data_IF_857112253175
#
_entry.id   IF_857112253175
#
_cell.length_a   1.000
_cell.length_b   1.000
_cell.length_c   1.000
_cell.angle_alpha   90.00
_cell.angle_beta   90.00
_cell.angle_gamma   90.00
#
_symmetry.space_group_name_H-M   'P 1'
#
loop_
_entity.id
_entity.type
_entity.pdbx_description
1 polymer ?
#
# COMPACT_ATOMS: atom_id res chain seq x y z
N UNK A 1 13.08 0.98 -3.80
CA UNK A 1 12.90 -0.88 -3.77
C UNK A 1 14.46 -1.02 -3.76
N UNK A 2 14.37 -1.89 -2.86
CA UNK A 2 16.28 -2.66 -2.55
C UNK A 2 16.58 -3.92 -3.57
N UNK A 3 17.53 -4.11 -3.71
CA UNK A 3 17.67 -5.44 -4.65
C UNK A 3 17.50 -6.32 -4.03
N UNK A 4 17.02 -7.23 -4.93
CA UNK A 4 16.98 -8.64 -3.96
C UNK A 4 18.44 -9.34 -3.60
N UNK A 5 18.50 -9.71 -2.00
CA UNK A 5 19.76 -10.36 -1.56
C UNK A 5 20.84 -9.59 -1.42
N UNK A 6 20.44 -8.04 -1.35
CA UNK A 6 21.31 -7.39 -0.96
C UNK A 6 21.62 -7.27 0.78
N UNK A 7 22.71 -6.39 1.15
CA UNK A 7 22.56 -6.21 2.53
C UNK A 7 22.36 -4.22 2.59
N UNK A 8 20.65 -3.84 2.64
CA UNK A 8 20.74 -2.32 2.72
C UNK A 8 21.49 -1.61 3.75
N UNK A 9 22.08 -0.68 3.72
CA UNK A 9 22.68 0.33 4.99
C UNK A 9 20.56 0.49 6.01
N UNK A 10 21.01 -0.01 7.18
CA UNK A 10 19.94 -0.37 8.21
C UNK A 10 19.53 0.61 8.27
N UNK A 11 19.66 2.14 8.13
CA UNK A 11 19.25 3.58 8.27
C UNK A 11 18.08 3.40 7.08
N UNK A 12 18.73 3.36 5.68
CA UNK A 12 17.70 3.40 4.42
C UNK A 12 16.69 2.46 4.93
N UNK A 13 16.82 1.04 5.69
CA UNK A 13 15.89 0.36 5.91
C UNK A 13 14.63 0.55 6.53
N UNK A 14 15.33 1.27 8.04
CA UNK A 14 14.17 1.56 8.82
C UNK A 14 12.87 2.91 8.24
N UNK A 15 14.21 3.31 7.32
CA UNK A 15 12.93 4.46 6.40
C UNK A 15 11.90 4.38 5.27
N UNK A 16 11.78 3.34 5.02
CA UNK A 16 10.73 2.40 4.06
C UNK A 16 9.68 2.41 4.85
N UNK A 17 9.79 2.54 6.57
CA UNK A 17 8.25 2.33 7.75
C UNK A 17 7.58 3.93 7.73
N UNK A 18 8.30 4.69 7.69
CA UNK A 18 8.39 6.41 8.02
C UNK A 18 6.67 6.66 7.98
N UNK A 19 6.04 6.33 6.56
CA UNK A 19 4.89 6.12 6.47
C UNK A 19 3.93 5.53 6.76
N UNK A 20 4.10 4.40 7.40
CA UNK A 20 3.21 3.31 8.13
C UNK A 20 3.08 3.11 9.39
N UNK A 21 4.52 3.44 10.32
CA UNK A 21 4.92 3.49 11.91
C UNK A 21 3.55 4.23 12.43
N UNK A 22 3.25 5.36 12.04
CA UNK A 22 2.13 6.28 12.29
C UNK A 22 0.96 5.31 13.16
N UNK A 23 0.08 4.72 12.31
CA UNK A 23 -0.91 4.24 12.60
C UNK A 23 -0.30 2.97 13.76
N UNK A 24 0.28 2.25 13.69
CA UNK A 24 1.04 1.51 14.56
C UNK A 24 1.22 2.18 16.45
N UNK A 25 1.54 3.06 16.16
CA UNK A 25 1.65 3.84 17.42
C UNK A 25 0.50 4.84 17.88
N UNK A 26 0.09 5.23 17.02
CA UNK A 26 -1.53 5.56 17.21
C UNK A 26 -2.45 4.88 17.70
N UNK A 27 -2.24 3.40 17.19
CA UNK A 27 -3.18 2.39 17.54
C UNK A 27 -4.61 2.50 16.18
N UNK A 28 -4.01 3.29 15.19
CA UNK A 28 -5.39 3.78 14.04
C UNK A 28 -5.26 2.37 13.15
N UNK A 29 -6.83 2.28 12.28
CA UNK A 29 -6.86 1.31 11.46
C UNK A 29 -6.34 1.90 10.41
N UNK A 30 -5.81 1.38 9.65
CA UNK A 30 -4.81 1.57 8.56
C UNK A 30 -5.07 0.84 7.06
N UNK A 31 -5.32 1.41 6.30
CA UNK A 31 -5.22 0.61 4.80
C UNK A 31 -4.43 1.13 3.31
N UNK A 32 -3.71 0.28 2.84
CA UNK A 32 -3.28 0.70 1.79
C UNK A 32 -3.62 -0.16 0.55
N UNK A 33 -4.20 0.43 -0.37
CA UNK A 33 -4.38 -0.06 -1.67
C UNK A 33 -3.67 0.40 -3.08
N UNK A 34 -3.76 -0.06 -4.12
CA UNK A 34 -2.91 0.86 -5.71
C UNK A 34 -3.25 1.90 -5.76
N UNK A 35 -2.71 2.90 -6.54
CA UNK A 35 -2.70 3.64 -6.70
C UNK A 35 -2.62 4.46 -8.26
N UNK A 36 -1.99 3.68 -9.20
CA UNK A 36 -0.81 3.82 -10.23
C UNK A 36 0.15 2.86 -9.81
N UNK A 37 0.88 3.94 -11.76
CA UNK A 37 2.13 3.17 -11.56
C UNK A 37 2.75 4.47 -11.62
N UNK A 38 4.21 4.05 -11.43
CA UNK A 38 5.84 4.85 -11.66
C UNK A 38 7.22 3.68 -12.15
N UNK A 39 7.29 4.43 -13.65
CA UNK A 39 8.30 4.02 -14.22
C UNK A 39 8.29 2.23 -14.20
N UNK A 40 6.76 2.19 -14.66
CA UNK A 40 6.37 0.59 -14.88
C UNK A 40 6.17 -0.52 -13.25
N UNK A 41 6.59 -0.09 -12.34
CA UNK A 41 6.01 -0.10 -11.06
C UNK A 41 4.68 -0.16 -9.83
N UNK A 42 4.40 -0.58 -9.03
CA UNK A 42 3.09 -0.13 -9.02
C UNK A 42 3.48 0.77 -7.87
N UNK A 43 2.53 1.45 -7.46
CA UNK A 43 2.68 2.70 -6.52
C UNK A 43 1.32 2.13 -5.46
N UNK A 44 1.31 2.26 -4.02
CA UNK A 44 0.36 2.81 -3.10
C UNK A 44 0.04 3.44 -2.44
N UNK A 45 -1.19 4.03 -1.88
CA UNK A 45 -1.93 4.55 -1.15
C UNK A 45 -1.99 4.59 0.10
N UNK A 46 -2.02 5.36 1.24
CA UNK A 46 -2.27 4.75 2.80
C UNK A 46 -2.98 5.47 3.39
N UNK A 47 -4.02 5.35 3.60
CA UNK A 47 -5.27 5.64 4.52
C UNK A 47 -5.36 5.36 5.82
N UNK A 48 -5.64 6.19 7.01
CA UNK A 48 -5.84 6.04 8.03
C UNK A 48 -7.31 6.74 8.72
N UNK A 49 -8.33 6.15 9.89
CA UNK A 49 -9.22 6.67 10.16
C UNK A 49 -9.29 6.37 11.55
N UNK A 50 -10.18 7.16 12.44
CA UNK A 50 -10.65 7.19 13.63
C UNK A 50 -10.48 5.51 13.80
N UNK A 51 -10.20 5.41 15.22
CA UNK A 51 -10.55 4.05 16.10
C UNK A 51 -11.92 3.60 15.78
N UNK A 52 -11.89 1.69 15.18
CA UNK A 52 -13.04 1.47 15.36
C UNK A 52 -13.97 2.01 13.77
N UNK A 53 -12.82 2.42 12.85
CA UNK A 53 -13.69 3.18 11.88
C UNK A 53 -13.05 2.22 10.60
N UNK A 54 -12.80 0.77 10.95
CA UNK A 54 -12.52 0.03 9.76
C UNK A 54 -13.21 -0.16 8.68
N UNK A 55 -14.61 -0.09 8.69
CA UNK A 55 -15.65 -0.17 7.41
C UNK A 55 -15.39 1.39 6.76
N UNK A 56 -14.82 2.49 7.25
CA UNK A 56 -15.22 3.68 6.50
C UNK A 56 -13.53 3.93 5.70
N UNK A 57 -12.35 2.69 6.22
CA UNK A 57 -11.70 2.38 5.04
C UNK A 57 -11.95 1.66 3.62
N UNK A 58 -12.57 0.75 4.13
CA UNK A 58 -13.03 -0.18 2.94
C UNK A 58 -14.04 0.50 2.05
N UNK A 59 -14.78 1.82 2.84
CA UNK A 59 -15.82 2.20 1.30
C UNK A 59 -15.12 3.04 1.01
N UNK A 60 -14.47 4.02 1.41
CA UNK A 60 -13.82 4.79 0.51
C UNK A 60 -12.30 4.36 -0.41
N UNK A 61 -11.79 3.04 -0.07
CA UNK A 61 -11.06 2.22 -1.24
C UNK A 61 -12.22 1.89 -2.07
N UNK A 62 -13.42 1.57 -1.98
CA UNK A 62 -14.03 0.80 -2.50
C UNK A 62 -14.65 1.92 -4.15
N UNK A 63 -14.66 2.90 -3.07
CA UNK A 63 -15.40 3.85 -4.09
C UNK A 63 -14.19 4.97 -5.17
N UNK A 64 -12.72 4.86 -4.08
CA UNK A 64 -11.61 4.67 -5.27
C UNK A 64 -11.87 3.73 -6.51
N UNK A 65 -11.45 2.75 -5.73
CA UNK A 65 -11.79 1.36 -7.00
C UNK A 65 -12.59 1.38 -8.00
N UNK A 66 -14.20 2.16 -7.56
CA UNK A 66 -14.91 2.27 -8.76
C UNK A 66 -14.99 3.35 -9.32
N UNK A 67 -14.17 3.87 -8.59
CA UNK A 67 -13.95 5.51 -9.53
C UNK A 67 -12.77 5.96 -10.72
N UNK A 68 -12.35 4.73 -10.18
CA UNK A 68 -10.89 4.41 -11.56
C UNK A 68 -10.50 2.57 -11.75
N UNK A 69 -10.70 2.66 -13.43
CA UNK A 69 -10.38 1.55 -14.23
C UNK A 69 -9.16 0.99 -13.81
N UNK A 70 -8.39 1.73 -13.40
CA UNK A 70 -6.92 1.43 -13.67
C UNK A 70 -5.68 0.90 -12.77
N UNK A 71 -5.91 1.02 -11.24
CA UNK A 71 -5.59 0.72 -10.08
C UNK A 71 -4.52 -0.92 -9.78
N UNK A 72 -5.53 -2.02 -10.82
CA UNK A 72 -4.73 -3.47 -10.30
C UNK A 72 -4.00 -3.58 -11.78
N UNK A 73 -2.50 -3.73 -11.72
CA UNK A 73 -2.43 -5.11 -12.75
C UNK A 73 -2.68 -6.54 -12.05
N UNK A 74 -3.40 -6.94 -13.06
CA UNK A 74 -3.71 -8.56 -12.48
C UNK A 74 -2.47 -9.06 -13.35
N UNK A 75 -1.83 -9.31 -12.50
CA UNK A 75 -0.51 -10.46 -12.70
C UNK A 75 -0.76 -11.64 -13.17
N UNK A 76 -0.17 -12.32 -14.04
CA UNK A 76 -1.33 -14.01 -14.63
C UNK A 76 -0.99 -14.81 -13.31
N UNK A 77 -2.32 -14.29 -12.46
CA UNK A 77 -2.30 -15.52 -11.60
C UNK A 77 -2.71 -16.91 -12.04
N UNK A 78 -1.57 -17.58 -12.50
CA UNK A 78 -1.36 -19.17 -12.70
C UNK A 78 -1.59 -19.66 -13.70
N UNK A 79 -1.80 -18.77 -14.71
CA UNK A 79 -1.40 -19.79 -16.04
C UNK A 79 0.24 -20.11 -16.34
N UNK A 80 1.09 -20.00 -15.89
CA UNK A 80 2.71 -19.65 -16.51
C UNK A 80 3.08 -20.61 -15.47
N UNK A 81 2.82 -21.56 -15.02
CA UNK A 81 3.53 -22.81 -14.80
C UNK A 81 2.96 -23.88 -15.66
#
# INVERSE_FOLDING_TARGET
AFPLGGRPDPLAMYREDLYTVGANLAGLPALSFPAGFEDGLPVGLQLFAPWARDELLLQAALAFEEATDRAFLRTPLGEAL
#
